data_IF_334771261823
#
_entry.id   IF_334771261823
#
_cell.length_a   1.000
_cell.length_b   1.000
_cell.length_c   1.000
_cell.angle_alpha   90.00
_cell.angle_beta   90.00
_cell.angle_gamma   90.00
#
_symmetry.space_group_name_H-M   'P 1'
#
loop_
_entity.id
_entity.type
_entity.pdbx_description
1 polymer ?
#
# COMPACT_ATOMS: atom_id res chain seq x y z
N UNK A 1 -0.11 -7.49 23.85
CA UNK A 1 -0.21 -6.00 23.08
C UNK A 1 -0.17 -6.36 21.42
N UNK A 2 1.07 -7.58 21.49
CA UNK A 2 1.58 -8.19 19.88
C UNK A 2 -0.09 -8.20 19.16
N UNK A 3 -0.98 -9.06 19.50
CA UNK A 3 -2.02 -9.62 19.00
C UNK A 3 -3.11 -8.31 18.57
N UNK A 4 -3.14 -7.45 19.24
CA UNK A 4 -3.90 -6.15 19.21
C UNK A 4 -2.92 -5.03 17.76
N UNK A 5 -1.85 -5.31 18.03
CA UNK A 5 -1.35 -4.48 16.95
C UNK A 5 -1.40 -5.06 15.36
N UNK A 6 -1.52 -6.63 15.35
CA UNK A 6 -1.77 -7.35 14.10
C UNK A 6 -3.02 -7.13 13.63
N UNK A 7 -3.75 -6.95 14.40
CA UNK A 7 -5.43 -6.48 14.36
C UNK A 7 -5.70 -5.37 13.50
N UNK A 8 -5.05 -4.23 14.00
CA UNK A 8 -5.21 -3.13 13.50
C UNK A 8 -4.79 -2.82 12.06
N UNK A 9 -3.78 -3.64 12.35
CA UNK A 9 -3.00 -3.52 10.50
C UNK A 9 -3.71 -4.29 9.82
N UNK A 10 -4.33 -5.52 9.74
CA UNK A 10 -4.92 -6.04 9.37
C UNK A 10 -6.29 -5.09 8.96
N UNK A 11 -7.33 -4.89 9.84
CA UNK A 11 -8.35 -4.01 9.76
C UNK A 11 -8.03 -2.94 8.71
N UNK A 12 -6.89 -1.72 9.06
CA UNK A 12 -6.51 -0.77 8.18
C UNK A 12 -6.03 -1.31 6.78
N UNK A 13 -5.44 -2.09 6.46
CA UNK A 13 -5.36 -2.45 4.94
C UNK A 13 -6.29 -2.85 4.29
N UNK A 14 -7.72 -3.89 5.18
CA UNK A 14 -8.80 -4.06 4.73
C UNK A 14 -9.56 -2.82 4.48
N UNK A 15 -9.66 -1.92 5.28
CA UNK A 15 -10.26 -0.96 4.93
C UNK A 15 -9.86 0.29 4.01
N UNK A 16 -8.40 0.42 3.79
CA UNK A 16 -7.94 0.55 3.23
C UNK A 16 -8.26 0.11 1.27
N UNK A 17 -7.96 -0.95 1.55
CA UNK A 17 -8.60 -1.79 0.02
C UNK A 17 -9.83 -1.15 -0.34
N UNK A 18 -10.97 -1.79 0.65
CA UNK A 18 -12.23 -1.46 0.75
C UNK A 18 -11.99 0.21 0.03
N UNK A 19 -11.53 1.18 0.69
CA UNK A 19 -12.36 2.90 -0.08
C UNK A 19 -11.30 2.97 -0.98
N UNK A 20 -10.06 2.04 -1.53
CA UNK A 20 -9.89 1.84 -2.69
C UNK A 20 -10.62 1.55 -3.94
N UNK A 21 -11.24 0.38 -3.64
CA UNK A 21 -12.21 -0.31 -4.63
C UNK A 21 -13.40 0.60 -4.48
N UNK A 22 -14.00 1.54 -3.51
CA UNK A 22 -15.16 2.39 -3.80
C UNK A 22 -15.05 3.65 -4.24
N UNK A 23 -13.87 4.24 -4.14
CA UNK A 23 -13.50 5.29 -4.73
C UNK A 23 -12.73 5.58 -6.38
N UNK A 24 -12.02 4.14 -6.74
CA UNK A 24 -11.79 4.42 -7.99
C UNK A 24 -12.64 3.71 -9.04
N UNK A 25 -13.60 2.47 -8.52
CA UNK A 25 -14.63 2.18 -9.39
C UNK A 25 -15.70 1.84 -8.68
N UNK A 26 -16.58 2.57 -8.89
CA UNK A 26 -17.82 2.39 -8.04
C UNK A 26 -19.13 1.28 -8.24
N UNK A 27 -18.41 0.53 -8.15
CA UNK A 27 -19.02 -1.68 -8.42
C UNK A 27 -18.94 -1.86 -7.15
N UNK A 28 -19.80 -3.02 -6.71
CA UNK A 28 -19.73 -3.65 -5.75
C UNK A 28 -18.29 -4.72 -6.06
N UNK A 29 -18.18 -4.73 -6.89
CA UNK A 29 -17.51 -5.99 -7.50
C UNK A 29 -15.71 -5.44 -6.83
N UNK A 30 -15.30 -4.13 -7.15
CA UNK A 30 -14.35 -3.79 -7.21
C UNK A 30 -13.91 -3.09 -5.53
N UNK A 31 -15.02 -3.14 -4.65
CA UNK A 31 -14.94 -2.84 -3.72
C UNK A 31 -14.49 -4.42 -2.65
N UNK A 32 -15.10 -5.48 -3.03
CA UNK A 32 -14.77 -6.74 -2.56
C UNK A 32 -13.53 -6.75 -3.09
N UNK A 33 -13.06 -7.16 -4.31
CA UNK A 33 -11.89 -7.13 -4.43
C UNK A 33 -11.20 -6.15 -4.06
N UNK A 34 -11.02 -5.23 -3.52
CA UNK A 34 -9.92 -3.86 -3.12
C UNK A 34 -10.12 -4.26 -1.67
N UNK A 35 -11.28 -4.96 -0.75
CA UNK A 35 -11.08 -5.72 0.46
C UNK A 35 -10.31 -7.26 0.87
N UNK A 36 -11.13 -7.75 -0.29
CA UNK A 36 -10.19 -9.11 -0.54
C UNK A 36 -8.67 -8.86 -0.61
N UNK A 37 -8.24 -8.27 -1.26
CA UNK A 37 -6.66 -7.61 -1.42
C UNK A 37 -5.94 -7.13 -0.58
N UNK A 38 -7.01 -5.95 0.42
CA UNK A 38 -6.09 -5.73 1.83
C UNK A 38 -6.18 -6.15 2.62
N UNK A 39 -7.41 -7.23 2.74
CA UNK A 39 -7.07 -8.54 3.67
C UNK A 39 -6.47 -9.18 3.19
N UNK A 40 -5.86 -9.92 2.89
CA UNK A 40 -4.72 -10.66 2.11
C UNK A 40 -2.87 -10.14 2.30
N UNK A 41 -2.97 -8.90 2.23
CA UNK A 41 -1.57 -8.04 2.23
C UNK A 41 -1.74 -8.02 3.83
N UNK A 42 -2.69 -7.59 4.51
CA UNK A 42 -2.58 -7.49 6.13
C UNK A 42 -2.38 -9.10 6.44
N UNK A 43 -3.40 -10.17 5.95
CA UNK A 43 -2.44 -11.32 6.50
C UNK A 43 -1.20 -11.54 6.26
N UNK A 44 -0.60 -11.23 5.14
CA UNK A 44 0.44 -11.45 4.84
C UNK A 44 1.54 -10.79 5.63
N UNK A 45 1.10 -9.24 5.87
CA UNK A 45 2.19 -8.41 6.32
C UNK A 45 2.25 -9.20 8.09
N UNK A 46 0.56 -10.09 8.89
CA UNK A 46 0.60 -10.23 10.03
C UNK A 46 2.05 -11.39 10.60
N UNK A 47 1.76 -12.28 8.86
CA UNK A 47 2.57 -13.69 8.64
C UNK A 47 3.82 -13.62 9.02
N UNK A 48 4.40 -12.64 8.21
CA UNK A 48 5.77 -12.60 8.27
C UNK A 48 6.15 -11.55 9.06
N UNK A 49 5.35 -10.76 10.50
CA UNK A 49 6.06 -10.41 11.53
C UNK A 49 6.49 -8.69 11.00
N UNK A 50 5.59 -8.33 9.76
CA UNK A 50 6.25 -7.08 9.26
C UNK A 50 5.83 -6.18 10.31
N UNK A 51 6.85 -5.06 10.70
CA UNK A 51 6.72 -3.95 11.77
C UNK A 51 5.34 -3.38 11.34
N UNK A 52 4.74 -3.01 12.57
CA UNK A 52 3.07 -2.90 11.78
C UNK A 52 3.44 -1.08 11.56
N UNK A 53 4.01 -0.21 11.56
CA UNK A 53 4.45 0.94 11.03
C UNK A 53 5.14 0.80 9.30
N UNK A 54 4.97 -0.15 8.32
CA UNK A 54 5.40 -0.42 7.52
C UNK A 54 4.33 -0.51 6.66
N UNK A 55 3.10 -0.76 7.38
CA UNK A 55 2.11 -1.13 6.50
C UNK A 55 1.57 -0.38 6.24
N UNK A 56 0.79 0.83 7.30
CA UNK A 56 -0.12 2.05 6.49
C UNK A 56 0.96 2.97 5.26
N UNK A 57 2.30 3.45 5.63
CA UNK A 57 3.08 3.74 4.59
C UNK A 57 2.75 3.53 3.10
N UNK A 58 3.15 1.77 3.39
CA UNK A 58 2.87 0.91 2.00
C UNK A 58 1.35 1.21 1.66
N UNK A 59 0.29 1.54 2.15
CA UNK A 59 -1.53 1.45 1.43
C UNK A 59 -1.07 2.89 0.89
N UNK A 60 -0.85 4.00 1.89
CA UNK A 60 -1.25 5.04 1.12
C UNK A 60 -0.08 4.98 -0.15
N UNK A 61 0.89 4.85 -0.12
CA UNK A 61 1.91 4.94 -1.19
C UNK A 61 1.36 4.00 -2.52
N UNK A 62 0.43 2.74 -2.10
CA UNK A 62 -0.43 2.34 -3.22
C UNK A 62 -1.65 2.76 -4.25
N UNK A 63 -2.39 3.66 -2.88
CA UNK A 63 -3.05 4.59 -3.16
C UNK A 63 -2.95 5.68 -3.70
N UNK A 64 -1.74 6.46 -3.65
CA UNK A 64 -0.96 7.47 -4.76
C UNK A 64 -0.90 6.75 -6.19
N UNK A 65 -0.09 5.43 -5.61
CA UNK A 65 0.52 5.25 -7.61
C UNK A 65 -0.98 4.43 -8.04
N UNK A 66 -1.83 4.39 -7.65
CA UNK A 66 -2.74 4.19 -8.30
C UNK A 66 -3.82 5.22 -8.43
N UNK A 67 -3.69 6.19 -7.74
CA UNK A 67 -4.35 7.85 -8.18
C UNK A 67 -3.46 8.29 -9.67
N UNK A 68 -2.43 8.69 -9.57
CA UNK A 68 -1.62 8.94 -10.45
C UNK A 68 -1.48 8.21 -11.81
N UNK A 69 -1.79 6.65 -11.96
CA UNK A 69 -1.86 5.52 -12.71
C UNK A 69 -2.72 6.26 -13.50
N UNK A 70 -3.78 6.49 -12.89
CA UNK A 70 -5.63 6.34 -13.52
C UNK A 70 -5.66 7.82 -14.64
N UNK A 71 -4.99 9.02 -13.61
CA UNK A 71 -4.95 10.34 -14.39
C UNK A 71 -3.97 10.54 -15.59
N UNK A 72 -2.95 9.28 -15.26
CA UNK A 72 -1.71 9.24 -16.40
C UNK A 72 -2.77 8.88 -17.78
N UNK A 73 -3.22 7.80 -17.45
CA UNK A 73 -4.24 7.39 -18.43
C UNK A 73 -5.29 8.11 -19.27
N UNK A 74 -5.89 8.60 -18.25
CA UNK A 74 -6.84 9.88 -18.55
C UNK A 74 -6.20 11.06 -19.87
N UNK A 75 -4.86 11.63 -19.25
CA UNK A 75 -4.30 12.52 -20.32
C UNK A 75 -3.86 11.80 -21.28
N UNK A 76 -3.58 10.40 -21.21
CA UNK A 76 -2.98 9.65 -23.12
C UNK A 76 -4.70 9.51 -23.53
N UNK A 77 -5.60 9.29 -23.11
CA UNK A 77 -6.80 9.08 -24.16
C UNK A 77 -7.79 9.79 -24.07
N UNK A 78 -8.94 9.51 -24.98
CA UNK A 78 -9.98 10.30 -24.75
C UNK A 78 -10.97 9.98 -24.12
N UNK A 79 -11.58 10.69 -23.24
CA UNK A 79 -12.83 10.55 -22.32
C UNK A 79 -13.63 10.02 -22.19
N UNK A 80 -13.60 8.05 -21.96
CA UNK A 80 -14.59 6.89 -21.83
C UNK A 80 -14.30 5.98 -22.64
N UNK A 81 -13.63 6.30 -23.60
CA UNK A 81 -12.99 5.02 -24.46
C UNK A 81 -11.96 3.88 -23.87
N UNK A 82 -11.31 4.17 -22.71
CA UNK A 82 -10.11 3.50 -21.95
C UNK A 82 -10.20 2.78 -20.93
N UNK A 83 -11.67 2.84 -20.35
CA UNK A 83 -11.65 1.98 -19.00
C UNK A 83 -11.06 1.27 -18.58
N UNK A 84 -10.95 -0.24 -19.80
CA UNK A 84 -9.63 -1.38 -19.54
C UNK A 84 -8.27 -0.90 -18.96
N UNK A 85 -7.98 0.40 -19.29
CA UNK A 85 -6.08 0.52 -19.79
C UNK A 85 -6.45 1.61 -18.64
N UNK A 86 -7.40 2.42 -18.13
CA UNK A 86 -7.56 2.90 -16.50
C UNK A 86 -7.24 2.54 -15.54
N UNK A 87 -7.79 1.04 -15.68
CA UNK A 87 -8.00 0.11 -14.63
C UNK A 87 -6.27 -0.48 -14.53
N UNK A 88 -5.70 -1.29 -15.69
CA UNK A 88 -4.76 -1.75 -16.03
C UNK A 88 -3.66 -0.66 -15.48
N UNK A 89 -3.79 0.65 -15.80
CA UNK A 89 -2.49 1.52 -15.20
C UNK A 89 -2.61 1.97 -13.90
N UNK A 90 -3.81 1.77 -13.58
CA UNK A 90 -3.94 1.91 -11.63
C UNK A 90 -3.71 0.86 -10.83
N UNK A 91 -3.78 -0.34 -10.99
CA UNK A 91 -3.16 -1.78 -10.49
C UNK A 91 -1.39 -1.40 -11.21
N UNK A 92 -1.21 -1.59 -12.38
CA UNK A 92 0.55 -1.15 -11.93
C UNK A 92 1.11 -0.30 -11.81
N UNK A 93 0.74 0.99 -11.41
CA UNK A 93 1.25 2.25 -10.58
C UNK A 93 1.02 1.66 -9.14
N UNK A 94 -0.12 1.28 -8.68
CA UNK A 94 -0.80 0.67 -7.51
C UNK A 94 0.55 -0.31 -6.65
N UNK A 95 0.60 -1.38 -7.72
CA UNK A 95 1.96 -2.17 -7.44
C UNK A 95 3.26 -1.78 -7.32
N UNK A 96 3.64 -0.94 -8.35
CA UNK A 96 5.01 -0.55 -8.48
C UNK A 96 5.49 0.28 -7.29
N UNK A 97 4.18 1.42 -6.68
CA UNK A 97 4.16 2.41 -5.61
C UNK A 97 4.36 1.44 -4.57
N UNK A 98 3.64 0.67 -4.14
CA UNK A 98 3.56 -0.05 -2.79
C UNK A 98 5.24 -1.23 -2.94
N UNK A 99 5.75 -1.53 -3.95
CA UNK A 99 6.68 -2.47 -3.88
C UNK A 99 8.01 -0.95 -3.29
N UNK A 100 8.04 -0.02 -4.45
CA UNK A 100 9.24 0.74 -4.19
C UNK A 100 9.14 1.99 -2.75
N UNK A 101 7.88 1.89 -2.41
CA UNK A 101 7.53 2.79 -1.03
C UNK A 101 7.88 1.31 0.26
N UNK A 102 7.50 0.19 -0.41
CA UNK A 102 7.98 -0.77 1.10
C UNK A 102 9.43 -0.90 0.89
N UNK A 103 10.20 -1.35 -0.25
CA UNK A 103 11.48 -1.34 0.18
C UNK A 103 11.80 -0.30 0.84
N UNK A 104 11.68 1.33 0.06
CA UNK A 104 12.34 2.39 0.99
C UNK A 104 11.95 2.42 2.95
N UNK A 105 11.02 2.08 2.97
CA UNK A 105 11.02 1.66 4.16
C UNK A 105 11.30 1.15 4.92
N UNK A 106 11.38 -0.31 4.65
CA UNK A 106 11.93 -1.02 4.86
C UNK A 106 13.89 -0.86 5.65
N UNK A 107 14.17 -0.31 4.44
CA UNK A 107 15.54 -0.08 4.63
C UNK A 107 16.09 0.71 5.26
N UNK A 108 14.95 2.20 6.00
CA UNK A 108 14.92 2.97 7.00
C UNK A 108 14.79 2.42 7.96
N UNK A 109 13.73 1.60 7.94
CA UNK A 109 13.22 1.09 9.57
C UNK A 109 14.83 0.14 9.64
N UNK A 110 15.48 -0.84 8.52
CA UNK A 110 16.73 -1.59 9.36
C UNK A 110 17.93 -0.25 9.60
N UNK A 111 17.87 0.59 9.00
CA UNK A 111 18.64 2.05 9.18
C UNK A 111 18.56 2.23 11.05
N UNK A 112 17.59 2.61 11.44
CA UNK A 112 17.13 3.01 12.40
C UNK A 112 17.94 1.80 13.61
N UNK A 113 17.24 0.97 13.01
CA UNK A 113 17.51 -0.61 14.53
C UNK A 113 19.24 -0.57 14.41
N UNK A 114 19.84 -0.75 13.38
CA UNK A 114 21.25 -0.32 13.00
C UNK A 114 22.14 0.51 13.87
N UNK A 115 21.59 1.81 13.71
CA UNK A 115 21.97 3.23 14.65
C UNK A 115 21.94 2.94 16.33
N UNK A 116 20.53 1.76 16.27
CA UNK A 116 20.24 1.52 18.09
C UNK A 116 21.24 0.77 18.15
N UNK A 117 21.75 -0.83 17.61
CA UNK A 117 22.66 -1.38 18.01
C UNK A 117 23.99 -0.93 17.97
N UNK A 118 24.50 0.25 17.12
CA UNK A 118 25.49 0.83 17.13
C UNK A 118 26.02 1.69 18.30
N UNK A 119 24.97 2.04 19.63
CA UNK A 119 24.98 3.31 20.80
C UNK A 119 25.23 4.70 20.21
N UNK A 120 24.74 5.27 18.87
CA UNK A 120 24.55 5.89 18.53
C UNK A 120 25.47 6.66 17.95
N UNK A 121 26.29 8.07 17.71
CA UNK A 121 27.63 8.49 16.85
C UNK A 121 28.56 8.76 17.93
N UNK A 122 29.58 8.05 17.97
CA UNK A 122 30.60 7.85 19.08
C UNK A 122 31.25 9.24 19.12
N UNK A 123 30.99 9.94 20.06
CA UNK A 123 31.59 11.54 20.58
C UNK A 123 32.76 11.07 19.91
N UNK A 124 33.60 11.66 19.23
CA UNK A 124 34.95 11.68 18.97
C UNK A 124 34.85 13.29 19.01
#
# INVERSE_FOLDING_TARGET
MKAASDVVMIVAMAATGLVFGLLFFPSAAFAVLGLAIGLALGLVMARYRVRPSIGPAVAVGGLVGAWIGREIVRALCLPGSCTGVEVAGSAFTAIGSMVGIGLVVALVVRSFDEYRESGGPRQV
#
